data_IF_785386517830
#
_entry.id   IF_785386517830
#
_cell.length_a   1.000
_cell.length_b   1.000
_cell.length_c   1.000
_cell.angle_alpha   90.00
_cell.angle_beta   90.00
_cell.angle_gamma   90.00
#
_symmetry.space_group_name_H-M   'P 1'
#
loop_
_entity.id
_entity.type
_entity.pdbx_description
1 polymer ?
#
# COMPACT_ATOMS: atom_id res chain seq x y z
N UNK A 1 10.58 -5.88 -10.97
CA UNK A 1 9.56 -4.96 -9.79
C UNK A 1 9.76 -3.41 -10.12
N UNK A 2 9.16 -2.53 -9.47
CA UNK A 2 9.28 -1.18 -10.11
C UNK A 2 10.53 -0.78 -9.09
N UNK A 3 10.83 -0.63 -8.01
CA UNK A 3 12.15 -0.48 -7.69
C UNK A 3 12.88 -1.82 -7.60
N UNK A 4 13.42 -2.25 -9.26
CA UNK A 4 14.18 -3.33 -8.78
C UNK A 4 15.45 -3.29 -8.04
N UNK A 5 16.17 -2.10 -7.91
CA UNK A 5 17.62 -2.35 -7.27
C UNK A 5 17.40 -1.64 -5.98
N UNK A 6 16.21 -1.29 -5.24
CA UNK A 6 16.01 -1.31 -3.56
C UNK A 6 16.66 -2.71 -2.68
N UNK A 7 17.31 -2.80 -1.95
CA UNK A 7 17.20 -3.21 -0.59
C UNK A 7 15.82 -3.86 -0.45
N UNK A 8 15.30 -5.34 -0.21
CA UNK A 8 14.36 -5.58 0.74
C UNK A 8 14.13 -6.17 1.81
N UNK A 9 13.99 -6.18 3.02
CA UNK A 9 13.39 -6.73 4.06
C UNK A 9 12.61 -7.58 4.72
N UNK A 10 12.30 -8.02 4.57
CA UNK A 10 11.03 -9.52 5.02
C UNK A 10 10.70 -9.56 6.55
N UNK A 11 9.18 -9.47 7.29
CA UNK A 11 8.84 -10.13 8.25
C UNK A 11 7.91 -10.55 7.94
N UNK A 12 7.95 -11.84 8.35
CA UNK A 12 6.68 -13.14 8.79
C UNK A 12 5.80 -12.52 10.56
N UNK A 13 5.21 -11.74 9.66
CA UNK A 13 4.49 -11.47 11.54
C UNK A 13 3.00 -11.57 11.96
N UNK A 14 2.33 -12.35 10.28
CA UNK A 14 0.98 -12.89 10.16
C UNK A 14 1.06 -14.18 9.92
N UNK A 15 0.24 -15.26 10.03
CA UNK A 15 0.12 -16.15 9.28
C UNK A 15 -1.21 -16.15 8.08
N UNK A 16 -2.04 -15.60 7.90
CA UNK A 16 -2.62 -15.00 6.89
C UNK A 16 -2.67 -13.28 6.45
N UNK A 17 -3.79 -12.49 6.03
CA UNK A 17 -3.20 -11.36 5.93
C UNK A 17 -4.81 -10.29 6.53
N UNK A 18 -5.04 -11.11 7.59
CA UNK A 18 -6.07 -10.79 8.43
C UNK A 18 -5.12 -10.49 9.87
N UNK A 19 -5.31 -9.21 10.41
CA UNK A 19 -4.36 -9.18 11.78
C UNK A 19 -5.83 -9.34 13.09
N UNK A 20 -5.35 -10.37 13.40
CA UNK A 20 -6.80 -10.85 14.37
C UNK A 20 -6.62 -11.23 15.73
N UNK A 21 -5.29 -12.09 15.37
CA UNK A 21 -4.96 -12.89 15.92
C UNK A 21 -4.04 -11.89 17.11
N UNK A 22 -3.94 -12.32 18.48
CA UNK A 22 -3.20 -11.61 19.99
C UNK A 22 -1.78 -11.86 19.27
N UNK A 23 -1.19 -13.22 18.84
CA UNK A 23 0.29 -13.20 18.15
C UNK A 23 0.78 -12.30 17.03
N UNK A 24 -0.18 -12.95 15.94
CA UNK A 24 -0.31 -11.66 14.80
C UNK A 24 -0.25 -9.67 15.35
N UNK A 25 -0.93 -9.80 16.03
CA UNK A 25 -1.27 -8.50 16.15
C UNK A 25 0.36 -7.83 17.36
N UNK A 26 0.98 -8.56 18.09
CA UNK A 26 2.11 -8.49 18.36
C UNK A 26 3.29 -8.77 17.55
N UNK A 27 3.35 -9.40 16.52
CA UNK A 27 4.42 -9.61 15.73
C UNK A 27 4.49 -8.66 14.70
N UNK A 28 3.19 -8.29 14.36
CA UNK A 28 3.05 -6.58 13.12
C UNK A 28 3.87 -5.67 14.01
N UNK A 29 3.72 -5.35 15.23
CA UNK A 29 4.08 -4.47 15.94
C UNK A 29 5.89 -4.18 16.19
N UNK A 30 5.95 -5.77 16.66
CA UNK A 30 7.38 -5.76 16.57
C UNK A 30 8.25 -5.61 15.45
N UNK A 31 7.55 -6.22 14.03
CA UNK A 31 8.24 -6.24 12.76
C UNK A 31 8.06 -4.20 12.83
N UNK A 32 6.99 -3.73 12.94
CA UNK A 32 7.04 -1.93 12.90
C UNK A 32 8.06 -1.25 13.53
N UNK A 33 8.50 -1.88 15.21
CA UNK A 33 9.09 -0.98 15.96
C UNK A 33 11.13 -1.72 15.20
N UNK A 34 11.02 -2.71 14.50
CA UNK A 34 12.28 -3.20 13.81
C UNK A 34 12.66 -1.73 12.90
N UNK A 35 11.69 -1.82 11.92
CA UNK A 35 11.96 -1.65 11.02
C UNK A 35 11.57 -0.01 11.47
N UNK A 36 11.09 0.65 12.12
CA UNK A 36 11.15 1.36 12.21
C UNK A 36 12.21 2.08 13.53
N UNK A 37 12.93 1.32 13.85
CA UNK A 37 14.64 2.01 14.66
C UNK A 37 15.60 1.07 13.25
N UNK A 38 15.50 0.71 12.19
CA UNK A 38 16.61 0.52 11.64
C UNK A 38 16.44 1.77 10.66
N UNK A 39 17.61 2.10 10.08
CA UNK A 39 17.94 3.68 9.57
C UNK A 39 17.96 3.19 8.02
N UNK A 40 18.10 2.54 7.49
CA UNK A 40 18.38 1.79 6.46
C UNK A 40 16.77 1.43 5.53
N UNK A 41 16.13 1.40 6.71
CA UNK A 41 14.39 1.66 5.91
C UNK A 41 14.04 2.43 6.01
N UNK A 42 13.07 3.05 4.81
CA UNK A 42 12.28 4.73 4.08
C UNK A 42 10.77 3.91 4.30
N UNK A 43 10.95 3.07 3.55
CA UNK A 43 9.28 2.69 3.28
C UNK A 43 8.62 1.54 3.88
N UNK A 44 7.89 1.09 4.57
CA UNK A 44 7.26 0.05 4.93
C UNK A 44 6.16 -0.35 4.09
N UNK A 45 5.90 -1.18 3.17
CA UNK A 45 4.64 -1.43 3.07
C UNK A 45 3.95 -2.89 3.77
N UNK A 46 2.84 -2.86 3.35
CA UNK A 46 1.77 -3.32 4.56
C UNK A 46 -0.08 -4.22 3.96
N UNK A 47 0.18 -5.43 2.95
CA UNK A 47 -0.76 -5.76 2.63
C UNK A 47 -1.61 -6.80 3.40
N UNK A 48 -1.81 -6.59 4.86
CA UNK A 48 -2.39 -7.22 5.86
C UNK A 48 -3.45 -5.67 6.52
N UNK A 49 -4.30 -6.39 6.92
CA UNK A 49 -5.74 -5.35 7.63
C UNK A 49 -6.65 -6.21 8.52
N UNK A 50 -7.50 -5.83 9.20
CA UNK A 50 -8.45 -5.53 10.14
C UNK A 50 -9.76 -4.64 9.60
N UNK A 51 -10.93 -5.28 9.99
CA UNK A 51 -12.09 -3.78 9.99
C UNK A 51 -11.87 -4.11 11.17
N UNK A 52 -11.19 -4.55 12.49
CA UNK A 52 -10.98 -3.60 13.72
C UNK A 52 -9.74 -3.24 14.42
N UNK A 53 -10.38 -1.79 14.58
CA UNK A 53 -8.71 -1.11 15.08
C UNK A 53 -8.01 -2.21 16.51
N UNK A 54 -6.53 -1.95 16.49
CA UNK A 54 -5.91 -2.61 17.41
C UNK A 54 -4.90 -1.53 17.73
N UNK A 55 -4.87 -0.96 19.20
CA UNK A 55 -3.80 -0.60 19.87
C UNK A 55 -2.70 -1.12 19.56
N UNK A 56 -2.42 -2.57 19.89
CA UNK A 56 -0.86 -3.04 19.93
C UNK A 56 -0.31 -2.31 18.43
N UNK A 57 -1.38 -2.80 17.09
CA UNK A 57 -0.81 -2.39 15.93
C UNK A 57 -0.50 -0.69 15.68
N UNK A 58 -1.44 -0.40 15.80
CA UNK A 58 -1.38 1.24 16.47
C UNK A 58 -0.09 1.48 17.06
N UNK A 59 -0.04 1.45 17.66
CA UNK A 59 1.72 1.59 18.48
C UNK A 59 2.73 1.44 17.43
N UNK A 60 3.17 0.34 16.77
CA UNK A 60 3.70 -0.08 15.83
C UNK A 60 3.83 1.37 14.88
N UNK A 61 2.57 1.59 14.47
CA UNK A 61 2.62 2.83 13.33
C UNK A 61 2.71 3.90 13.99
N UNK A 62 2.41 4.17 14.71
CA UNK A 62 3.26 5.43 15.59
C UNK A 62 4.71 5.42 15.60
N UNK A 63 4.96 4.63 16.36
CA UNK A 63 6.35 4.77 16.55
C UNK A 63 7.25 4.53 15.47
N UNK A 64 6.69 3.97 14.13
CA UNK A 64 7.69 3.92 12.75
C UNK A 64 7.42 5.56 11.78
N UNK A 65 5.83 5.94 12.47
CA UNK A 65 5.98 7.14 11.53
C UNK A 65 6.89 7.87 12.59
N UNK A 66 6.88 7.97 13.85
CA UNK A 66 7.68 9.26 14.28
C UNK A 66 9.23 9.12 13.88
N UNK A 67 9.28 7.73 13.68
CA UNK A 67 10.84 7.69 13.51
C UNK A 67 11.15 8.03 11.82
N UNK A 68 10.07 8.47 11.40
CA UNK A 68 10.51 8.97 9.73
C UNK A 68 10.27 8.22 8.70
N UNK A 69 9.50 7.21 8.80
CA UNK A 69 9.17 5.92 7.96
C UNK A 69 7.87 6.24 6.87
N UNK A 70 7.78 5.56 5.95
CA UNK A 70 6.63 6.01 5.23
C UNK A 70 5.85 4.83 4.99
N UNK A 71 4.89 4.84 5.49
CA UNK A 71 3.74 3.74 5.89
C UNK A 71 2.62 3.11 4.83
N UNK A 72 3.19 2.73 4.01
CA UNK A 72 1.90 2.11 2.63
C UNK A 72 1.19 0.65 3.13
N UNK A 73 -0.25 1.80 3.01
CA UNK A 73 -1.28 0.20 3.50
C UNK A 73 -2.15 -0.29 2.84
N UNK A 74 -2.74 -1.34 2.74
CA UNK A 74 -3.72 -2.10 1.54
C UNK A 74 -5.22 -1.28 1.88
N UNK A 75 -5.72 -0.49 0.99
CA UNK A 75 -6.96 0.57 1.63
C UNK A 75 -7.74 -1.34 1.95
N UNK A 76 -8.20 -2.72 1.89
CA UNK A 76 -8.91 -3.64 1.88
C UNK A 76 -9.12 -4.65 0.87
N UNK A 77 -9.31 -5.28 0.93
CA UNK A 77 -9.69 -6.70 -0.39
C UNK A 77 -11.03 -7.59 0.35
N UNK A 78 -12.23 -7.47 0.30
CA UNK A 78 -13.02 -7.95 0.08
C UNK A 78 -12.21 -9.70 0.66
N UNK A 79 -12.79 -9.98 1.76
CA UNK A 79 -12.81 -11.61 2.29
C UNK A 79 -14.36 -11.93 2.03
N UNK A 80 -14.70 -12.98 1.74
CA UNK A 80 -16.19 -13.47 1.89
C UNK A 80 -17.32 -13.24 2.72
N UNK A 81 -16.86 -12.17 3.99
CA UNK A 81 -17.57 -11.69 5.12
C UNK A 81 -17.13 -9.85 5.22
N UNK A 82 -16.28 -9.51 4.22
CA UNK A 82 -16.14 -8.09 4.18
C UNK A 82 -16.11 -7.21 2.87
N UNK A 83 -16.74 -7.39 2.30
CA UNK A 83 -16.99 -6.96 1.03
C UNK A 83 -17.77 -5.31 0.79
N UNK A 84 -18.44 -5.40 2.00
CA UNK A 84 -19.09 -3.91 1.92
C UNK A 84 -18.45 -3.08 2.93
N UNK A 85 -17.43 -2.93 3.52
CA UNK A 85 -16.68 -2.44 3.99
C UNK A 85 -15.52 -1.64 3.56
N UNK A 86 -15.71 0.09 4.01
CA UNK A 86 -14.65 0.87 3.27
C UNK A 86 -13.05 0.78 3.81
N UNK A 87 -12.36 1.92 3.84
CA UNK A 87 -10.80 1.40 3.88
C UNK A 87 -10.94 0.92 5.35
N UNK A 88 -9.94 -0.13 5.75
CA UNK A 88 -9.43 -0.84 7.04
C UNK A 88 -8.52 -0.38 7.40
N UNK A 89 -8.62 -1.25 8.79
CA UNK A 89 -7.41 -0.88 9.53
C UNK A 89 -6.23 -1.82 8.76
N UNK A 90 -4.62 -1.06 9.14
CA UNK A 90 -4.57 0.20 9.47
C UNK A 90 -4.43 1.33 8.53
N UNK A 91 -5.10 0.72 6.59
CA UNK A 91 -5.11 1.66 5.93
C UNK A 91 -5.88 3.63 6.56
N UNK A 92 -6.90 3.17 7.14
CA UNK A 92 -7.70 4.80 7.60
C UNK A 92 -6.97 5.16 8.46
N UNK A 93 -5.77 5.17 9.21
CA UNK A 93 -4.65 5.64 9.89
C UNK A 93 -4.22 6.81 9.25
N UNK A 94 -4.11 8.24 9.40
CA UNK A 94 -3.61 9.17 9.11
C UNK A 94 -2.30 9.00 8.96
N UNK A 95 -1.25 8.11 9.97
CA UNK A 95 -0.26 7.86 9.67
C UNK A 95 0.54 6.83 8.61
N UNK A 96 -0.44 6.23 7.86
CA UNK A 96 -0.90 5.03 6.72
C UNK A 96 -1.03 6.10 5.35
N UNK A 97 -0.20 5.41 4.16
CA UNK A 97 -0.69 5.86 2.90
C UNK A 97 -1.71 4.61 2.61
N UNK A 98 -2.87 5.20 2.56
CA UNK A 98 -4.18 4.26 1.94
C UNK A 98 -4.21 3.64 0.30
N UNK A 99 -4.32 2.46 -0.19
CA UNK A 99 -3.46 2.64 -1.51
C UNK A 99 -4.58 1.48 -1.89
N UNK A 100 -5.35 1.80 -3.29
CA UNK A 100 -5.94 0.71 -3.59
C UNK A 100 -6.04 0.64 -5.17
N UNK A 101 -6.76 -0.43 -5.75
CA UNK A 101 -6.88 -0.69 -7.11
C UNK A 101 -7.84 -0.35 -7.81
N UNK A 102 -7.88 -0.23 -9.40
CA UNK A 102 -8.61 0.06 -10.32
C UNK A 102 -8.47 -0.79 -11.28
N UNK A 103 -9.62 -0.28 -12.15
CA UNK A 103 -9.57 -0.92 -13.46
C UNK A 103 -9.00 0.06 -14.71
N UNK A 104 -8.97 -0.89 -15.37
CA UNK A 104 -8.23 -0.16 -16.52
C UNK A 104 -9.39 0.71 -17.64
N UNK A 105 -10.16 1.09 -17.11
CA UNK A 105 -11.64 1.63 -17.39
C UNK A 105 -11.01 3.41 -17.94
N UNK A 106 -12.15 3.78 -18.58
CA UNK A 106 -11.98 5.27 -18.93
C UNK A 106 -12.34 6.25 -17.33
N UNK A 107 -13.38 5.58 -16.79
CA UNK A 107 -13.06 6.15 -15.91
C UNK A 107 -12.73 5.41 -14.22
N UNK A 108 -12.63 6.04 -12.96
CA UNK A 108 -12.07 5.24 -12.34
C UNK A 108 -13.15 4.48 -11.62
N UNK A 109 -13.16 3.12 -11.69
CA UNK A 109 -13.74 1.59 -11.57
C UNK A 109 -12.85 0.72 -10.72
N UNK A 110 -13.37 1.10 -9.40
CA UNK A 110 -12.90 -0.11 -8.11
C UNK A 110 -12.52 -1.14 -9.02
N UNK A 111 -11.31 -2.27 -8.46
CA UNK A 111 -11.02 -3.36 -8.92
C UNK A 111 -12.14 -4.46 -8.13
N UNK A 112 -12.31 -5.14 -9.05
CA UNK A 112 -13.64 -6.19 -7.79
C UNK A 112 -13.90 -6.40 -6.77
N UNK A 113 -12.36 -6.63 -6.30
CA UNK A 113 -11.96 -7.19 -4.15
C UNK A 113 -11.45 -6.04 -3.65
N UNK A 114 -11.21 -5.07 -4.16
CA UNK A 114 -10.78 -3.87 -3.63
C UNK A 114 -11.63 -2.87 -2.96
N UNK A 115 -10.99 -2.66 -1.32
CA UNK A 115 -12.19 -1.75 -0.79
C UNK A 115 -11.86 -0.01 -1.46
N UNK A 116 -12.74 0.81 -1.56
CA UNK A 116 -12.09 2.52 -1.61
C UNK A 116 -13.40 3.27 -0.80
N UNK A 117 -12.58 4.59 -0.58
CA UNK A 117 -12.99 5.50 0.69
C UNK A 117 -12.49 6.96 0.72
N UNK A 118 -12.88 7.80 1.64
CA UNK A 118 -12.21 8.84 1.75
C UNK A 118 -10.88 8.70 2.03
N UNK A 119 -10.73 7.98 2.82
CA UNK A 119 -8.72 7.66 3.52
C UNK A 119 -7.98 7.04 2.37
N UNK A 120 -8.43 6.62 1.07
CA UNK A 120 -7.93 6.36 -0.11
C UNK A 120 -6.95 7.53 -0.76
N UNK A 121 -5.49 7.47 -0.54
CA UNK A 121 -4.58 8.37 -1.32
C UNK A 121 -4.00 8.13 -2.57
N UNK A 122 -3.66 7.14 -3.05
CA UNK A 122 -3.63 6.95 -4.49
C UNK A 122 -3.90 5.14 -4.67
N UNK A 123 -4.35 5.21 -6.47
CA UNK A 123 -4.93 3.48 -7.03
C UNK A 123 -3.81 3.56 -7.75
N UNK A 124 -3.88 2.17 -8.00
CA UNK A 124 -2.60 1.17 -8.83
C UNK A 124 -4.10 0.99 -10.27
N UNK A 125 -3.68 0.50 -11.79
CA UNK A 125 -4.74 -0.06 -12.14
C UNK A 125 -4.07 -1.83 -11.90
N UNK A 126 -5.15 -2.67 -11.63
CA UNK A 126 -4.87 -4.00 -11.03
C UNK A 126 -5.36 -5.14 -11.81
N UNK A 127 -6.53 -4.69 -12.58
CA UNK A 127 -7.47 -5.41 -13.27
C UNK A 127 -7.92 -5.03 -14.45
N UNK A 128 -8.20 -5.97 -15.65
CA UNK A 128 -8.81 -5.61 -17.07
C UNK A 128 -9.94 -5.14 -16.77
N UNK A 129 -10.80 -4.40 -17.27
CA UNK A 129 -12.40 -3.95 -17.46
C UNK A 129 -12.59 -5.04 -18.36
N UNK A 130 -11.98 -5.31 -19.53
CA UNK A 130 -13.01 -6.28 -19.98
C UNK A 130 -12.29 -7.93 -20.43
N UNK A 131 -11.58 -7.97 -19.03
CA UNK A 131 -11.58 -9.31 -18.34
C UNK A 131 -11.06 -9.22 -16.89
N UNK A 132 -12.38 -9.76 -16.16
CA UNK A 132 -12.25 -9.59 -14.76
C UNK A 132 -10.96 -10.40 -13.84
N UNK A 133 -11.00 -11.60 -14.79
CA UNK A 133 -9.64 -12.68 -14.42
C UNK A 133 -8.27 -12.37 -14.71
N UNK A 134 -8.32 -11.16 -15.55
CA UNK A 134 -6.84 -10.71 -15.77
C UNK A 134 -6.24 -9.39 -14.78
N UNK A 135 -5.80 -10.02 -14.00
CA UNK A 135 -5.57 -9.02 -12.53
C UNK A 135 -3.96 -8.73 -12.24
N UNK A 136 -3.58 -8.56 -11.13
CA UNK A 136 -2.01 -7.80 -11.38
C UNK A 136 -1.23 -9.34 -11.58
N UNK A 137 0.00 -9.17 -12.12
CA UNK A 137 0.78 -10.45 -12.07
C UNK A 137 2.20 -9.92 -10.69
N UNK A 138 2.14 -11.15 -10.47
CA UNK A 138 3.30 -11.99 -9.55
C UNK A 138 4.15 -12.93 -9.46
N UNK A 139 5.19 -12.89 -8.40
CA UNK A 139 6.25 -13.72 -8.73
C UNK A 139 5.23 -15.17 -7.89
N UNK A 140 5.32 -16.13 -8.79
CA UNK A 140 4.73 -17.63 -8.46
C UNK A 140 5.40 -17.90 -6.91
N UNK A 141 4.55 -18.10 -6.32
CA UNK A 141 5.02 -19.40 -4.73
C UNK A 141 5.72 -20.69 -5.48
N UNK A 142 5.33 -20.95 -6.60
CA UNK A 142 6.56 -22.06 -7.24
C UNK A 142 6.33 -22.15 -8.72
N UNK A 143 7.58 -22.50 -9.37
CA UNK A 143 7.62 -22.71 -10.78
C UNK A 143 8.23 -21.49 -11.33
N UNK A 144 7.69 -21.37 -12.50
CA UNK A 144 8.78 -20.40 -13.72
C UNK A 144 7.11 -19.49 -13.82
N UNK A 145 6.08 -19.91 -14.04
CA UNK A 145 4.89 -19.22 -14.43
C UNK A 145 4.19 -18.53 -13.02
N UNK A 146 3.88 -16.99 -13.91
CA UNK A 146 3.53 -15.71 -13.34
C UNK A 146 2.14 -15.96 -12.45
N UNK A 147 2.05 -16.20 -11.08
CA UNK A 147 0.85 -15.93 -10.43
C UNK A 147 0.20 -14.80 -10.90
N UNK A 148 -1.34 -14.58 -10.79
CA UNK A 148 -2.33 -13.72 -10.88
C UNK A 148 -2.68 -13.13 -9.19
N UNK A 149 -2.50 -11.93 -8.81
CA UNK A 149 -3.79 -11.47 -7.60
C UNK A 149 -4.51 -10.50 -8.09
N UNK A 150 -5.93 -10.77 -7.53
CA UNK A 150 -6.53 -9.33 -6.95
C UNK A 150 -6.40 -9.11 -5.53
N UNK A 151 -6.94 -7.65 -5.28
CA UNK A 151 -7.04 -7.15 -4.38
C UNK A 151 -5.92 -5.66 -3.97
N UNK A 152 -6.51 -5.22 -2.99
CA UNK A 152 -5.33 -4.00 -3.08
C UNK A 152 -3.68 -4.38 -2.60
N UNK A 153 -3.35 -5.91 -2.52
CA UNK A 153 -1.98 -6.02 -1.92
C UNK A 153 -0.97 -5.36 -3.38
N UNK A 154 -1.86 -5.59 -4.42
CA UNK A 154 -0.68 -5.08 -5.42
C UNK A 154 -0.33 -4.30 -5.50
N UNK A 155 -1.27 -3.08 -5.88
CA UNK A 155 -1.23 -1.55 -5.38
C UNK A 155 -0.39 -1.41 -4.29
N UNK A 156 -0.57 -2.03 -3.19
CA UNK A 156 0.57 -1.65 -1.92
C UNK A 156 1.61 -1.94 -2.70
N UNK A 157 2.11 -2.72 -2.76
CA UNK A 157 3.50 -3.07 -3.14
C UNK A 157 3.90 -2.02 -4.42
N UNK A 158 2.94 -1.94 -5.34
CA UNK A 158 3.88 -1.40 -6.40
C UNK A 158 3.73 0.61 -5.86
N UNK A 159 3.04 1.30 -5.50
CA UNK A 159 3.16 2.37 -4.45
C UNK A 159 4.39 2.49 -3.45
N UNK A 160 4.89 1.38 -2.35
CA UNK A 160 5.56 1.12 -2.20
C UNK A 160 7.22 1.42 -3.12
N UNK A 161 7.14 0.82 -4.03
CA UNK A 161 7.95 0.60 -5.10
C UNK A 161 8.38 2.53 -5.74
N UNK A 162 7.26 2.78 -6.22
CA UNK A 162 7.35 4.28 -6.82
C UNK A 162 7.51 5.12 -5.53
N UNK A 163 7.64 4.64 -4.26
CA UNK A 163 8.55 5.83 -3.22
C UNK A 163 9.48 5.34 -2.84
N UNK A 164 9.97 4.43 -3.27
CA UNK A 164 11.70 4.10 -3.12
C UNK A 164 11.86 4.73 -4.43
N UNK A 165 11.71 4.67 -5.92
CA UNK A 165 12.05 5.15 -6.54
C UNK A 165 12.23 6.54 -6.31
N UNK A 166 11.69 7.14 -5.82
CA UNK A 166 11.41 8.97 -5.68
C UNK A 166 12.35 9.02 -4.57
N UNK A 167 12.23 8.42 -3.53
CA UNK A 167 13.96 8.71 -2.30
C UNK A 167 14.95 8.34 -2.90
N UNK A 168 14.61 7.62 -4.09
CA UNK A 168 16.34 7.53 -4.36
C UNK A 168 16.99 8.13 -5.29
N UNK A 169 15.93 9.21 -5.42
CA UNK A 169 16.78 10.32 -6.78
C UNK A 169 17.55 11.57 -5.45
N UNK A 170 16.67 11.25 -4.23
CA UNK A 170 17.37 12.72 -2.96
C UNK A 170 17.58 11.29 -1.78
N UNK A 171 18.02 10.84 -1.52
CA UNK A 171 17.80 10.05 0.31
C UNK A 171 18.03 10.52 1.27
N UNK A 172 18.62 12.15 1.84
CA UNK A 172 18.12 12.89 2.45
C UNK A 172 17.05 13.66 2.70
N UNK A 173 16.02 13.38 1.75
CA UNK A 173 14.88 14.05 1.06
C UNK A 173 14.04 13.02 2.93
N UNK A 174 12.88 13.96 2.74
CA UNK A 174 12.36 13.78 4.48
C UNK A 174 11.04 12.62 3.67
N UNK A 175 10.07 12.04 4.47
CA UNK A 175 8.93 11.16 4.15
C UNK A 175 7.54 12.17 3.55
N UNK A 176 7.46 13.35 3.99
CA UNK A 176 6.47 14.56 3.40
C UNK A 176 7.19 15.15 1.86
N UNK A 177 8.58 15.22 1.76
CA UNK A 177 8.87 15.56 0.77
C UNK A 177 8.77 14.51 -0.14
N UNK A 178 8.75 13.39 -0.03
CA UNK A 178 8.67 12.13 -0.72
C UNK A 178 7.39 12.27 -1.48
N UNK A 179 6.20 12.08 -0.33
CA UNK A 179 4.94 11.98 -0.43
C UNK A 179 4.06 13.24 -1.41
N UNK A 180 4.62 14.83 -1.42
CA UNK A 180 4.18 15.45 -1.68
C UNK A 180 4.96 15.46 -3.15
N UNK A 181 5.62 14.73 -3.64
CA UNK A 181 6.35 14.53 -5.16
C UNK A 181 4.88 13.62 -5.99
N UNK A 182 5.01 12.55 -5.11
CA UNK A 182 3.90 11.63 -5.06
C UNK A 182 2.81 12.00 -5.87
N UNK A 183 1.82 13.02 -4.69
CA UNK A 183 0.56 14.00 -4.91
C UNK A 183 0.74 14.46 -6.17
N UNK A 184 1.45 15.57 -6.38
CA UNK A 184 2.33 16.32 -7.26
C UNK A 184 1.79 15.91 -8.49
N UNK A 185 2.61 14.61 -8.27
CA UNK A 185 3.11 14.02 -9.65
C UNK A 185 1.73 13.06 -9.92
N UNK A 186 -0.03 13.25 -9.79
CA UNK A 186 -0.63 12.53 -9.48
C UNK A 186 -1.69 12.53 -10.34
N UNK A 187 -2.32 12.18 -11.15
CA UNK A 187 -2.82 12.31 -12.49
C UNK A 187 -4.39 13.47 -12.14
N UNK A 188 -4.48 13.74 -11.33
CA UNK A 188 -5.65 14.71 -10.71
C UNK A 188 -5.44 15.23 -10.00
N UNK A 189 -4.30 15.68 -9.45
CA UNK A 189 -3.58 16.82 -9.07
C UNK A 189 -3.61 18.44 -9.33
N UNK A 190 -3.78 19.04 -8.71
CA UNK A 190 -4.21 19.45 -7.00
C UNK A 190 -5.36 18.67 -6.87
N UNK A 191 -6.50 18.47 -7.69
CA UNK A 191 -7.96 17.97 -6.96
C UNK A 191 -7.50 16.92 -6.28
N UNK A 192 -8.94 16.08 -5.96
CA UNK A 192 -8.72 14.76 -4.82
C UNK A 192 -10.01 14.33 -5.27
N UNK A 193 -10.01 12.93 -5.64
CA UNK A 193 -11.16 12.51 -5.64
C UNK A 193 -11.53 11.48 -3.91
N UNK A 194 -13.03 11.84 -3.86
CA UNK A 194 -13.77 11.15 -2.52
C UNK A 194 -13.45 9.23 -2.31
N UNK A 195 -12.91 8.89 -3.10
CA UNK A 195 -13.25 7.67 -3.40
C UNK A 195 -11.61 6.81 -3.56
N UNK A 196 -11.10 7.61 -4.34
CA UNK A 196 -9.64 6.99 -5.29
C UNK A 196 -8.50 8.36 -4.69
N UNK A 197 -8.76 9.12 -3.83
CA UNK A 197 -7.33 10.13 -3.74
C UNK A 197 -6.96 10.60 -4.79
N UNK A 198 -5.58 10.89 -5.18
CA UNK A 198 -4.57 11.50 -5.83
C UNK A 198 -4.99 11.39 -6.98
N UNK A 199 -5.33 9.87 -7.34
CA UNK A 199 -5.88 9.09 -8.71
C UNK A 199 -3.76 8.09 -8.48
N UNK A 200 -4.07 8.33 -10.22
CA UNK A 200 -2.51 7.63 -10.63
C UNK A 200 -1.47 8.00 -10.55
N UNK A 201 0.03 7.41 -9.74
CA UNK A 201 0.71 8.18 -9.64
C UNK A 201 1.85 8.54 -11.28
N UNK A 202 2.09 9.17 -11.41
CA UNK A 202 3.10 8.96 -12.92
C UNK A 202 4.85 9.21 -12.26
N UNK A 203 4.68 8.13 -12.51
CA UNK A 203 6.18 7.71 -11.09
C UNK A 203 7.73 7.77 -11.86
N UNK A 204 7.36 8.52 -14.01
CA UNK A 204 8.16 9.01 -14.52
C UNK A 204 8.47 10.52 -14.23
N UNK A 205 7.10 11.62 -13.67
CA UNK A 205 7.26 12.64 -13.61
C UNK A 205 7.82 12.53 -12.02
N UNK A 206 7.42 11.91 -11.05
CA UNK A 206 8.13 12.23 -9.73
C UNK A 206 9.09 11.75 -9.45
N UNK A 207 10.20 11.01 -10.20
CA UNK A 207 11.70 11.14 -10.30
C UNK A 207 12.59 12.33 -10.97
N UNK A 208 11.87 12.95 -11.27
CA UNK A 208 12.40 14.20 -12.58
C UNK A 208 12.03 15.40 -11.43
#
# INVERSE_FOLDING_TARGET
GVAYNCNLKAFRATTDVVVNGSSEKAGVRDALYISGNDGAVKVISMSIGDVFYSSTVADGIYYAYNNGKMLVSAAGTSLTWTSWWGVIFPANMSQTIAVTGIQDAPYYTRCNTCHSGPEVDFVVVMQRASDTDRTSLTLAPSGNQPAYVGGSSAATATTAGIAALIWATNPSQSRSQVLNRMKQASQIYPNRDSEFGWGLINAAAAVN
#
